data_IF_654027189000
#
_entry.id   IF_654027189000
#
_cell.length_a   1.000
_cell.length_b   1.000
_cell.length_c   1.000
_cell.angle_alpha   90.00
_cell.angle_beta   90.00
_cell.angle_gamma   90.00
#
_symmetry.space_group_name_H-M   'P 1'
#
loop_
_entity.id
_entity.type
_entity.pdbx_description
1 polymer ?
#
# COMPACT_ATOMS: atom_id res chain seq x y z
N UNK A 1 -11.03 -1.91 -12.99
CA UNK A 1 -11.90 -2.60 -12.48
C UNK A 1 -12.35 -3.61 -12.37
N UNK A 2 -13.44 -3.75 -13.52
CA UNK A 2 -14.36 -5.22 -13.22
C UNK A 2 -13.65 -6.07 -13.81
N UNK A 3 -12.56 -5.84 -14.88
CA UNK A 3 -11.74 -6.75 -15.42
C UNK A 3 -11.08 -7.91 -14.04
N UNK A 4 -10.54 -7.05 -13.31
CA UNK A 4 -9.80 -7.30 -12.29
C UNK A 4 -10.51 -8.14 -11.20
N UNK A 5 -11.77 -7.50 -11.05
CA UNK A 5 -12.73 -8.41 -10.08
C UNK A 5 -13.26 -9.62 -10.96
N UNK A 6 -13.62 -9.48 -12.42
CA UNK A 6 -13.61 -10.53 -13.19
C UNK A 6 -13.02 -11.91 -12.82
N UNK A 7 -11.29 -11.49 -13.15
CA UNK A 7 -10.57 -12.20 -12.77
C UNK A 7 -10.37 -13.13 -11.41
N UNK A 8 -10.85 -12.35 -10.39
CA UNK A 8 -10.54 -12.62 -9.09
C UNK A 8 -11.28 -13.70 -9.00
N UNK A 9 -12.53 -13.64 -9.01
CA UNK A 9 -13.88 -14.54 -9.14
C UNK A 9 -13.10 -15.79 -10.03
N UNK A 10 -12.79 -15.91 -11.33
CA UNK A 10 -12.08 -16.84 -11.82
C UNK A 10 -11.19 -17.29 -11.17
N UNK A 11 -10.82 -17.44 -10.01
CA UNK A 11 -9.54 -17.76 -9.00
C UNK A 11 -8.03 -17.44 -9.61
N UNK A 12 -8.20 -16.45 -10.19
CA UNK A 12 -6.52 -16.06 -10.54
C UNK A 12 -5.79 -15.04 -9.39
N UNK A 13 -5.20 -15.04 -9.12
CA UNK A 13 -4.67 -14.05 -8.44
C UNK A 13 -3.91 -12.73 -9.55
N UNK A 14 -4.80 -11.63 -8.78
CA UNK A 14 -4.89 -10.39 -9.33
C UNK A 14 -3.80 -9.22 -8.93
N UNK A 15 -3.15 -8.48 -9.80
CA UNK A 15 -2.34 -7.64 -9.69
C UNK A 15 -2.76 -6.61 -10.37
N UNK A 16 -2.77 -5.31 -9.35
CA UNK A 16 -3.01 -4.22 -10.04
C UNK A 16 -1.93 -3.23 -10.08
N UNK A 17 -1.48 -2.89 -11.13
CA UNK A 17 -0.54 -1.32 -11.37
C UNK A 17 -1.27 -0.21 -12.21
N UNK A 18 -0.88 0.94 -11.03
CA UNK A 18 -1.52 2.20 -11.61
C UNK A 18 -1.34 2.81 -10.59
N UNK A 19 -1.52 4.55 -11.38
CA UNK A 19 -1.19 5.88 -10.59
C UNK A 19 -2.06 5.71 -9.57
N UNK A 20 -1.44 6.08 -8.12
CA UNK A 20 -2.44 6.23 -7.12
C UNK A 20 -3.95 7.64 -7.73
N UNK A 21 -3.34 8.65 -8.45
CA UNK A 21 -4.15 9.75 -8.52
C UNK A 21 -5.28 9.19 -9.73
N UNK A 22 -4.70 8.34 -10.52
CA UNK A 22 -5.70 8.03 -11.22
C UNK A 22 -6.85 6.87 -11.22
N UNK A 23 -6.05 5.51 -10.05
CA UNK A 23 -6.88 4.87 -9.95
C UNK A 23 -8.24 4.99 -9.06
N UNK A 24 -7.26 5.15 -7.67
CA UNK A 24 -8.42 5.47 -6.26
C UNK A 24 -9.47 6.51 -6.53
N UNK A 25 -9.71 8.03 -7.12
CA UNK A 25 -10.52 8.47 -7.07
C UNK A 25 -11.14 8.40 -8.39
N UNK A 26 -10.84 7.87 -9.93
CA UNK A 26 -11.55 7.51 -10.41
C UNK A 26 -12.45 6.29 -10.75
N UNK A 27 -11.53 5.13 -9.71
CA UNK A 27 -12.62 3.76 -10.07
C UNK A 27 -13.10 3.44 -8.51
N UNK A 28 -13.59 4.59 -7.88
CA UNK A 28 -13.74 4.31 -6.20
C UNK A 28 -14.96 3.65 -6.13
N UNK A 29 -16.35 4.06 -7.00
CA UNK A 29 -17.88 3.42 -7.25
C UNK A 29 -17.25 1.64 -7.16
N UNK A 30 -16.27 1.73 -7.99
CA UNK A 30 -16.01 0.23 -8.81
C UNK A 30 -15.11 -0.80 -7.43
N UNK A 31 -13.71 -0.41 -7.11
CA UNK A 31 -13.61 -0.39 -6.25
C UNK A 31 -14.40 -0.75 -5.28
N UNK A 32 -15.26 -0.29 -4.18
CA UNK A 32 -15.98 -0.34 -3.25
C UNK A 32 -17.21 -1.70 -3.60
N UNK A 33 -17.75 -1.69 -5.22
CA UNK A 33 -18.95 -2.47 -5.12
C UNK A 33 -18.50 -3.86 -5.34
N UNK A 34 -17.25 -3.96 -6.41
CA UNK A 34 -16.64 -4.93 -6.95
C UNK A 34 -15.55 -5.76 -6.79
N UNK A 35 -14.68 -5.21 -5.44
CA UNK A 35 -13.81 -5.66 -5.17
C UNK A 35 -13.59 -5.58 -3.49
N UNK A 36 -14.11 -4.24 -2.69
CA UNK A 36 -14.17 -4.40 -1.30
C UNK A 36 -15.15 -4.97 -0.50
N UNK A 37 -16.18 -4.83 -1.18
CA UNK A 37 -17.54 -5.38 -0.64
C UNK A 37 -17.72 -7.01 -0.72
N UNK A 38 -17.55 -7.42 -1.70
CA UNK A 38 -17.12 -9.01 -1.53
C UNK A 38 -15.82 -9.71 -1.29
N UNK A 39 -15.05 -8.39 -0.85
CA UNK A 39 -13.97 -8.77 -0.35
C UNK A 39 -12.96 -9.71 -1.20
N UNK A 40 -12.87 -9.54 -2.23
CA UNK A 40 -12.11 -9.91 -3.63
C UNK A 40 -10.63 -9.84 -3.28
N UNK A 41 -9.52 -10.63 -3.82
CA UNK A 41 -8.18 -10.80 -2.75
C UNK A 41 -7.68 -10.36 -3.99
N UNK A 42 -7.94 -9.37 -4.73
CA UNK A 42 -6.84 -7.98 -5.72
C UNK A 42 -5.84 -7.01 -4.99
N UNK A 43 -4.71 -7.56 -5.62
CA UNK A 43 -3.39 -6.97 -4.79
C UNK A 43 -2.83 -5.42 -5.85
N UNK A 44 -3.42 -4.64 -5.22
CA UNK A 44 -3.18 -2.99 -6.15
C UNK A 44 -2.15 -2.27 -5.76
N UNK A 45 -1.11 -1.82 -6.47
CA UNK A 45 0.25 -1.58 -6.79
C UNK A 45 -0.06 0.01 -6.62
N UNK A 46 -0.32 1.23 -6.13
CA UNK A 46 -0.41 2.44 -6.01
C UNK A 46 1.12 3.19 -6.56
N UNK A 47 1.59 3.48 -7.36
CA UNK A 47 2.34 4.50 -7.73
C UNK A 47 1.95 5.73 -7.59
N UNK A 48 2.83 6.43 -7.47
CA UNK A 48 2.87 8.31 -6.97
C UNK A 48 1.84 8.44 -6.14
N UNK A 49 1.64 7.89 -4.98
CA UNK A 49 0.91 8.22 -3.62
C UNK A 49 1.75 9.34 -3.22
N UNK A 50 0.76 9.65 -2.42
CA UNK A 50 1.00 11.51 -1.47
C UNK A 50 1.53 12.45 -2.85
N UNK A 51 3.01 12.78 -2.24
CA UNK A 51 3.36 13.99 -3.21
C UNK A 51 4.47 13.73 -4.01
N UNK A 52 5.07 12.13 -4.25
CA UNK A 52 5.74 11.66 -5.21
C UNK A 52 5.88 11.79 -6.41
N UNK A 53 4.18 12.34 -7.01
CA UNK A 53 4.11 13.01 -8.29
C UNK A 53 4.58 14.21 -8.86
N UNK A 54 5.25 14.66 -7.80
CA UNK A 54 5.51 16.30 -7.92
C UNK A 54 5.67 16.79 -8.88
N UNK A 55 6.80 16.39 -9.58
CA UNK A 55 7.25 16.96 -11.27
C UNK A 55 5.97 16.63 -12.49
N UNK A 56 4.82 16.21 -11.37
CA UNK A 56 3.72 16.12 -12.66
C UNK A 56 2.69 17.09 -12.62
N UNK A 57 3.11 17.88 -11.55
CA UNK A 57 1.74 18.89 -10.76
C UNK A 57 0.59 18.41 -10.17
N UNK A 58 -0.32 19.29 -9.53
CA UNK A 58 -1.01 18.52 -8.74
C UNK A 58 -2.20 17.33 -9.19
N UNK A 59 -2.50 17.40 -10.52
CA UNK A 59 -3.41 16.01 -10.81
C UNK A 59 -2.38 15.02 -10.65
N UNK A 60 -1.10 14.60 -10.61
CA UNK A 60 -0.35 13.99 -10.04
C UNK A 60 0.02 13.61 -8.79
N UNK A 61 -0.33 14.29 -7.90
CA UNK A 61 -0.08 14.45 -6.55
C UNK A 61 -1.88 13.32 -5.86
N UNK A 62 -1.68 12.61 -5.11
CA UNK A 62 -2.62 11.81 -4.03
C UNK A 62 -2.15 11.99 -2.49
N UNK A 63 -2.80 12.94 -1.73
CA UNK A 63 -2.39 13.18 -0.30
C UNK A 63 -3.50 12.54 0.48
N UNK A 64 -4.91 11.81 -0.05
CA UNK A 64 -5.59 12.42 0.36
C UNK A 64 -6.47 10.73 -0.20
N UNK A 65 -5.44 9.58 -0.81
CA UNK A 65 -5.71 8.15 -1.08
C UNK A 65 -6.09 7.32 0.35
N UNK A 66 -5.62 7.55 1.38
CA UNK A 66 -5.49 6.91 2.61
C UNK A 66 -6.95 7.34 3.09
N UNK A 67 -7.49 8.35 3.03
CA UNK A 67 -9.02 8.61 3.15
C UNK A 67 -9.93 7.46 2.51
N UNK A 68 -9.61 7.95 1.42
CA UNK A 68 -10.31 7.30 0.49
C UNK A 68 -10.32 5.92 0.68
N UNK A 69 -9.53 5.01 0.68
CA UNK A 69 -9.33 3.86 0.82
C UNK A 69 -9.25 3.20 2.16
N UNK A 70 -9.63 4.14 3.41
CA UNK A 70 -9.89 3.88 4.88
C UNK A 70 -11.54 3.82 4.91
N UNK A 71 -12.22 4.35 4.00
CA UNK A 71 -13.53 4.24 3.91
C UNK A 71 -14.22 2.96 3.70
N UNK A 72 -13.53 2.21 2.46
CA UNK A 72 -13.80 0.78 2.46
C UNK A 72 -13.42 -0.43 3.38
N UNK A 73 -14.69 -0.74 2.94
CA UNK A 73 -14.75 -2.27 3.69
C UNK A 73 -13.58 -3.57 3.73
N UNK A 74 -12.92 -4.03 4.71
CA UNK A 74 -12.27 -5.18 3.93
C UNK A 74 -11.11 -5.07 3.53
N UNK A 75 -10.44 -4.11 3.30
CA UNK A 75 -9.15 -3.41 2.50
C UNK A 75 -8.13 -3.31 4.14
N UNK A 76 -6.94 -3.62 3.47
CA UNK A 76 -5.53 -3.51 3.76
C UNK A 76 -5.06 -2.73 3.16
N UNK A 77 -4.33 -1.53 3.95
CA UNK A 77 -3.37 -0.53 3.03
C UNK A 77 -1.80 -0.53 3.48
N UNK A 78 -1.42 -1.15 3.11
CA UNK A 78 0.36 -0.83 3.40
C UNK A 78 1.07 -0.03 2.71
N UNK A 79 1.91 0.64 3.83
CA UNK A 79 3.17 1.87 3.26
C UNK A 79 4.48 1.59 3.17
N UNK A 80 4.87 0.84 2.89
CA UNK A 80 6.29 -0.24 2.60
C UNK A 80 7.68 1.79 2.77
N UNK A 81 8.38 1.36 3.87
CA UNK A 81 9.59 2.10 3.40
C UNK A 81 10.85 2.14 2.93
N UNK A 82 10.64 1.07 2.09
CA UNK A 82 11.75 0.35 1.07
C UNK A 82 11.94 -0.38 0.01
N UNK A 83 12.75 -0.97 -0.56
CA UNK A 83 12.12 -1.72 -1.85
C UNK A 83 12.42 -3.06 -1.13
N UNK A 84 13.45 -3.35 -0.45
CA UNK A 84 13.07 -4.52 0.26
C UNK A 84 12.09 -5.05 0.94
N UNK A 85 11.58 -4.49 2.30
CA UNK A 85 9.87 -4.38 2.73
C UNK A 85 8.94 -4.55 1.44
N UNK A 86 9.40 -3.80 0.72
CA UNK A 86 8.00 -3.79 -0.31
C UNK A 86 8.18 -5.11 -0.77
N UNK A 87 9.31 -5.57 -1.64
CA UNK A 87 9.37 -7.00 -2.03
C UNK A 87 8.57 -7.91 -1.13
N UNK A 88 9.00 -8.29 0.45
CA UNK A 88 8.83 -8.92 1.00
C UNK A 88 7.28 -8.91 1.79
N UNK A 89 6.66 -7.69 1.86
CA UNK A 89 4.86 -7.61 1.78
C UNK A 89 4.21 -7.96 0.47
N UNK A 90 4.36 -7.81 -0.53
CA UNK A 90 3.98 -8.21 -1.58
C UNK A 90 4.02 -9.92 -1.91
N UNK A 91 4.81 -10.14 -1.35
CA UNK A 91 5.06 -11.95 -1.06
C UNK A 91 4.21 -12.51 -0.55
N UNK A 92 4.11 -11.96 0.76
CA UNK A 92 3.15 -12.06 1.31
C UNK A 92 2.13 -11.69 1.65
N UNK A 93 1.61 -11.11 0.96
CA UNK A 93 0.41 -10.49 0.32
C UNK A 93 -0.64 -11.73 -0.55
N UNK A 94 0.18 -12.43 -1.10
CA UNK A 94 -0.21 -13.41 -1.99
C UNK A 94 -1.05 -14.38 -1.16
N UNK A 95 -1.26 -14.79 -0.20
CA UNK A 95 -2.05 -15.71 0.73
C UNK A 95 -3.46 -14.49 1.72
N UNK A 96 -3.12 -13.33 1.39
CA UNK A 96 -4.24 -12.60 1.74
C UNK A 96 -5.97 -12.81 1.11
N UNK A 97 -7.04 -13.05 1.69
CA UNK A 97 -8.07 -13.47 1.40
C UNK A 97 -9.18 -12.01 1.07
N UNK A 98 -8.32 -10.69 1.54
CA UNK A 98 -8.90 -9.45 1.42
C UNK A 98 -7.73 -8.51 -0.03
N UNK A 99 -9.03 -7.96 0.23
CA UNK A 99 -7.96 -6.20 -1.13
C UNK A 99 -6.74 -6.14 -0.24
N UNK A 100 -5.85 -5.75 -1.00
CA UNK A 100 -4.85 -5.33 -0.56
C UNK A 100 -4.46 -4.16 -1.43
N UNK A 101 -4.09 -2.74 -0.78
CA UNK A 101 -3.72 -1.74 -1.45
C UNK A 101 -2.07 -1.48 -0.88
N UNK A 102 -1.15 -1.42 -1.36
CA UNK A 102 0.24 -0.76 -1.66
C UNK A 102 0.10 0.82 -1.87
N UNK A 103 0.50 1.39 -1.16
CA UNK A 103 1.00 2.94 -0.81
C UNK A 103 2.41 3.19 -1.45
N UNK A 104 2.89 2.68 -2.73
CA UNK A 104 4.21 3.16 -3.18
C UNK A 104 4.40 4.77 -3.69
N UNK A 105 5.77 5.08 -3.67
CA UNK A 105 6.48 6.33 -4.01
C UNK A 105 7.21 6.07 -4.93
N UNK A 106 7.26 6.99 -5.52
CA UNK A 106 8.59 7.23 -7.10
C UNK A 106 10.14 8.02 -6.26
N UNK A 107 10.11 7.43 -4.89
CA UNK A 107 11.61 8.21 -4.73
C UNK A 107 12.12 7.16 -4.69
N UNK A 108 13.93 7.24 -5.07
CA UNK A 108 14.32 6.49 -4.51
C UNK A 108 15.21 6.86 -3.37
N UNK A 109 14.68 5.39 -2.22
CA UNK A 109 15.01 5.28 -1.09
C UNK A 109 16.61 4.04 -0.47
N UNK A 110 17.41 4.62 0.22
CA UNK A 110 18.42 3.61 0.37
C UNK A 110 17.20 2.62 1.33
N UNK A 111 18.11 1.42 1.71
CA UNK A 111 17.36 0.19 2.18
C UNK A 111 17.90 0.30 3.55
N UNK A 112 16.92 0.58 4.65
CA UNK A 112 17.11 0.36 5.68
C UNK A 112 17.72 -0.79 6.86
N UNK A 113 18.87 -0.35 7.50
CA UNK A 113 19.11 -1.58 8.52
C UNK A 113 18.36 -1.79 9.68
N UNK A 114 17.75 -2.77 9.71
CA UNK A 114 17.29 -3.29 10.45
C UNK A 114 17.96 -4.32 12.03
N UNK A 115 18.02 -3.62 13.04
CA UNK A 115 18.74 -3.69 14.39
C UNK A 115 18.01 -5.39 14.19
N UNK A 116 17.10 -5.47 14.23
CA UNK A 116 15.96 -6.87 14.66
C UNK A 116 15.26 -7.42 13.47
N UNK A 117 15.53 -9.22 13.37
CA UNK A 117 14.72 -9.97 11.98
C UNK A 117 13.48 -9.73 12.18
N UNK A 118 12.61 -8.48 11.63
CA UNK A 118 11.80 -8.38 11.47
C UNK A 118 10.88 -9.17 10.84
N UNK A 119 9.99 -9.59 11.36
CA UNK A 119 8.75 -10.47 9.91
C UNK A 119 7.82 -9.43 9.92
N UNK A 120 8.06 -9.24 8.60
CA UNK A 120 7.24 -8.17 8.04
C UNK A 120 5.75 -8.50 7.62
N UNK A 121 4.56 -8.36 8.67
CA UNK A 121 3.55 -8.74 8.50
C UNK A 121 2.62 -7.82 7.96
N UNK A 122 1.30 -8.34 7.04
CA UNK A 122 0.71 -6.95 6.30
C UNK A 122 -0.63 -6.53 7.04
N UNK A 123 -0.15 -6.21 8.75
CA UNK A 123 -0.92 -6.04 9.74
C UNK A 123 -0.15 -6.01 11.07
N UNK A 124 -0.24 -4.74 11.69
CA UNK A 124 0.13 -4.28 13.29
C UNK A 124 1.72 -3.32 12.74
N UNK A 125 2.60 -3.17 13.31
CA UNK A 125 3.53 -2.29 13.15
C UNK A 125 5.05 -3.03 13.69
N UNK A 126 6.20 -3.07 12.96
CA UNK A 126 7.48 -3.69 13.44
C UNK A 126 8.46 -2.81 14.27
N UNK A 127 9.07 -2.84 15.21
CA UNK A 127 10.12 -2.49 15.90
C UNK A 127 11.12 -2.41 15.79
N UNK A 128 11.76 -1.47 14.87
CA UNK A 128 12.85 -0.87 14.14
C UNK A 128 14.06 -0.88 14.89
N UNK A 129 13.88 -0.03 15.82
CA UNK A 129 14.72 0.65 16.74
C UNK A 129 14.26 0.27 18.25
N UNK A 130 14.59 -0.08 19.29
CA UNK A 130 14.74 -0.09 20.91
C UNK A 130 14.85 0.80 21.27
N UNK A 131 14.13 1.51 22.19
CA UNK A 131 14.67 2.97 22.82
C UNK A 131 13.52 2.65 24.25
N UNK A 132 13.94 3.36 25.24
CA UNK A 132 13.20 3.81 26.79
C UNK A 132 12.95 5.08 26.78
N UNK A 133 13.33 6.11 25.82
CA UNK A 133 12.75 7.58 26.33
C UNK A 133 11.45 7.93 25.51
N UNK A 134 11.03 7.65 24.32
CA UNK A 134 9.77 8.21 23.18
C UNK A 134 9.86 6.78 21.98
N UNK A 135 8.20 6.69 22.10
CA UNK A 135 8.17 5.95 21.01
C UNK A 135 7.80 6.75 19.70
N UNK A 136 8.59 6.51 18.54
CA UNK A 136 7.73 7.05 16.93
C UNK A 136 7.70 5.77 16.52
N UNK A 137 6.04 6.68 15.63
CA UNK A 137 5.49 5.48 15.08
C UNK A 137 5.44 6.38 13.48
N UNK A 138 6.16 5.55 12.72
CA UNK A 138 6.02 6.22 11.36
C UNK A 138 5.69 5.25 9.79
N UNK A 139 5.19 5.81 9.11
CA UNK A 139 5.59 4.78 7.69
C UNK A 139 5.64 5.37 6.73
N UNK A 140 6.50 3.95 6.00
CA UNK A 140 6.25 4.54 4.21
C UNK A 140 7.93 5.55 4.24
N UNK A 141 8.20 6.81 3.73
CA UNK A 141 9.02 7.51 3.45
C UNK A 141 9.65 7.98 5.28
N UNK A 142 8.59 8.29 5.83
CA UNK A 142 9.18 9.06 7.10
C UNK A 142 9.72 8.13 7.76
N UNK A 143 9.86 6.70 7.47
CA UNK A 143 10.54 6.02 8.80
C UNK A 143 12.13 6.15 8.52
N UNK A 144 12.68 6.88 7.51
CA UNK A 144 13.85 7.05 7.40
C UNK A 144 13.82 8.47 8.24
N UNK A 145 13.37 9.18 8.08
CA UNK A 145 13.49 10.78 8.81
C UNK A 145 13.03 10.58 10.20
N UNK A 146 12.55 9.55 11.03
CA UNK A 146 12.14 8.54 12.54
C UNK A 146 13.76 8.37 12.82
N UNK A 147 14.38 7.50 12.14
CA UNK A 147 15.27 6.79 12.43
C UNK A 147 16.73 8.05 12.79
#
# INVERSE_FOLDING_TARGET
MLLAAGLSLAGWSVFVFAPSPLLVPRAYEALRSAVAVPSLPVKFLLANSGLSGNRAGAASQMVEDIAFLRALPNVSIIVPSDAPSTKKLIENSGNSRNPVFFRLHSLKLPTLERTLETDLQLSGASLIRPGDGVTVCACGTMVHEAL
#
